data_IF_524022590893
#
_entry.id   IF_524022590893
#
_cell.length_a   1.000
_cell.length_b   1.000
_cell.length_c   1.000
_cell.angle_alpha   90.00
_cell.angle_beta   90.00
_cell.angle_gamma   90.00
#
_symmetry.space_group_name_H-M   'P 1'
#
loop_
_entity.id
_entity.type
_entity.pdbx_description
1 polymer ?
#
# COMPACT_ATOMS: atom_id res chain seq x y z
N UNK A 1 7.04 0.69 -0.66
CA UNK A 1 5.89 1.80 -1.16
C UNK A 1 4.38 0.84 -1.35
N UNK A 2 3.66 1.51 -1.15
CA UNK A 2 2.35 1.27 -1.35
C UNK A 2 1.38 1.68 -2.86
N UNK A 3 0.80 0.54 -3.24
CA UNK A 3 0.50 0.63 -4.49
C UNK A 3 -0.75 -0.28 -4.58
N UNK A 4 -1.47 0.24 -5.93
CA UNK A 4 -3.38 -0.06 -6.33
C UNK A 4 -4.26 0.57 -7.22
N UNK A 5 -5.21 0.29 -7.56
CA UNK A 5 -6.15 1.24 -7.64
C UNK A 5 -6.89 1.74 -6.51
N UNK A 6 -7.44 3.01 -7.62
CA UNK A 6 -8.28 3.96 -6.36
C UNK A 6 -9.62 3.17 -5.77
N UNK A 7 -9.46 3.59 -4.72
CA UNK A 7 -11.26 2.62 -3.85
C UNK A 7 -10.62 1.36 -3.39
N UNK A 8 -9.35 0.86 -3.63
CA UNK A 8 -8.82 -0.37 -3.14
C UNK A 8 -8.50 -0.27 -1.73
N UNK A 9 -8.32 0.72 -1.29
CA UNK A 9 -8.03 1.26 0.65
C UNK A 9 -6.79 1.14 0.61
N UNK A 10 -5.71 1.82 -0.35
CA UNK A 10 -3.87 2.79 0.24
C UNK A 10 -4.06 2.95 0.74
N UNK A 11 -4.39 4.32 0.89
CA UNK A 11 -3.92 5.51 2.43
C UNK A 11 -4.53 5.33 3.66
N UNK A 12 -5.22 4.19 4.08
CA UNK A 12 -6.15 3.71 5.02
C UNK A 12 -5.34 2.33 5.61
N UNK A 13 -4.91 1.34 4.28
CA UNK A 13 -3.90 0.53 4.65
C UNK A 13 -2.82 1.01 5.10
N UNK A 14 -2.30 1.77 4.53
CA UNK A 14 -0.78 2.60 4.86
C UNK A 14 -0.46 3.46 6.17
N UNK A 15 -2.15 3.91 6.58
CA UNK A 15 -2.47 4.34 7.70
C UNK A 15 -2.58 3.33 8.79
N UNK A 16 -2.80 2.15 8.68
CA UNK A 16 -3.17 0.86 9.65
C UNK A 16 -1.87 0.63 9.53
N UNK A 17 -1.05 0.23 8.66
CA UNK A 17 0.62 -0.27 8.75
C UNK A 17 1.26 0.83 9.98
N UNK A 18 1.43 1.89 9.40
CA UNK A 18 2.00 3.06 10.21
C UNK A 18 1.87 2.50 12.09
N UNK A 19 0.42 2.46 12.01
CA UNK A 19 -0.33 2.38 13.56
C UNK A 19 0.54 0.99 14.19
N UNK A 20 0.53 -0.45 13.23
CA UNK A 20 1.19 -1.28 13.83
C UNK A 20 2.38 -1.28 14.08
N UNK A 21 3.51 -0.68 13.20
CA UNK A 21 5.00 -0.33 13.18
C UNK A 21 4.61 0.05 14.40
N UNK A 22 4.31 1.78 14.46
CA UNK A 22 4.50 1.88 15.77
C UNK A 22 4.26 1.77 17.13
N UNK A 23 3.06 0.97 17.39
CA UNK A 23 2.63 0.17 18.30
C UNK A 23 3.86 -1.04 18.20
N UNK A 24 4.68 -1.37 17.87
CA UNK A 24 6.01 -2.22 17.71
C UNK A 24 6.99 -2.12 17.97
N UNK A 25 6.93 -0.33 18.15
CA UNK A 25 8.08 0.27 18.72
C UNK A 25 8.77 0.80 17.97
N UNK A 26 8.81 0.98 16.48
CA UNK A 26 9.01 1.12 15.08
C UNK A 26 8.96 2.94 15.14
N UNK A 27 9.91 3.60 14.67
CA UNK A 27 9.64 5.02 14.36
C UNK A 27 9.50 5.14 12.79
N UNK A 28 8.89 5.26 12.03
CA UNK A 28 7.72 5.64 11.20
C UNK A 28 7.73 6.98 10.22
N UNK A 29 8.13 7.29 9.18
CA UNK A 29 7.97 8.29 8.33
C UNK A 29 6.84 7.77 7.18
N UNK A 30 6.08 9.23 7.14
CA UNK A 30 5.05 8.80 6.26
C UNK A 30 5.32 9.80 4.67
N UNK A 31 5.56 9.20 3.67
CA UNK A 31 5.31 10.32 1.90
C UNK A 31 4.07 9.95 1.39
N UNK A 32 3.25 11.34 1.66
CA UNK A 32 2.09 10.96 0.80
C UNK A 32 2.72 11.91 -0.74
N UNK A 33 2.53 10.59 -1.70
CA UNK A 33 2.97 10.98 -3.07
C UNK A 33 1.39 10.27 -3.99
N UNK A 34 0.56 10.38 -2.95
CA UNK A 34 -1.04 10.71 -4.08
C UNK A 34 -1.06 12.03 -3.77
N UNK A 35 -0.43 12.52 -4.87
CA UNK A 35 -0.48 14.24 -4.90
C UNK A 35 -1.78 14.70 -5.93
N UNK A 36 -2.56 13.61 -6.77
CA UNK A 36 -3.78 13.76 -7.46
C UNK A 36 -5.09 13.83 -6.81
N UNK A 37 -5.13 13.38 -5.85
CA UNK A 37 -6.74 13.22 -4.55
C UNK A 37 -6.12 14.62 -3.31
N UNK A 38 -6.43 15.61 -3.68
CA UNK A 38 -6.43 16.39 -2.35
C UNK A 38 -6.53 16.02 -1.10
N UNK A 39 -7.44 15.26 -0.85
CA UNK A 39 -8.07 14.53 0.32
C UNK A 39 -6.85 13.89 0.93
N UNK A 40 -6.35 12.95 -0.14
CA UNK A 40 -5.33 11.93 0.24
C UNK A 40 -4.02 11.92 1.14
N UNK A 41 -3.49 13.35 0.94
CA UNK A 41 -2.31 13.51 1.63
C UNK A 41 -3.03 14.38 2.92
N UNK A 42 -4.54 14.76 3.15
CA UNK A 42 -5.06 15.15 4.23
C UNK A 42 -5.03 13.83 5.13
N UNK A 43 -5.76 12.93 4.85
CA UNK A 43 -5.93 11.93 5.18
C UNK A 43 -5.38 11.08 5.85
N UNK A 44 -3.48 11.11 5.15
CA UNK A 44 -2.27 10.58 5.57
C UNK A 44 -2.11 10.98 6.53
N UNK A 45 -1.79 12.37 6.52
CA UNK A 45 -1.35 13.14 7.66
C UNK A 45 -2.14 12.86 8.64
N UNK A 46 -3.53 12.82 8.98
CA UNK A 46 -4.76 12.76 10.08
C UNK A 46 -4.29 11.16 10.60
N UNK A 47 -3.62 10.01 9.81
CA UNK A 47 -2.93 8.87 10.19
C UNK A 47 -1.70 9.14 10.84
N UNK A 48 -1.07 9.70 10.24
CA UNK A 48 0.59 9.95 10.96
C UNK A 48 0.51 11.00 12.56
N UNK A 49 -0.46 12.00 12.44
CA UNK A 49 -0.98 12.91 13.55
C UNK A 49 -1.49 11.87 14.66
N UNK A 50 -2.29 11.01 14.52
CA UNK A 50 -2.65 9.97 15.46
C UNK A 50 -1.54 8.57 16.04
N UNK A 51 -0.92 8.39 15.35
CA UNK A 51 0.17 7.72 16.00
C UNK A 51 1.31 8.04 16.01
N UNK A 52 1.78 9.55 15.96
CA UNK A 52 3.07 10.34 15.98
C UNK A 52 4.25 9.98 14.95
N UNK A 53 3.42 9.38 13.88
CA UNK A 53 4.40 9.36 12.63
C UNK A 53 4.63 10.47 11.99
N UNK A 54 5.69 10.67 11.31
CA UNK A 54 5.71 12.10 10.42
C UNK A 54 5.40 12.28 8.69
N UNK A 55 4.76 12.97 8.41
CA UNK A 55 4.51 13.09 7.33
C UNK A 55 4.92 13.91 6.29
N UNK A 56 5.65 13.41 5.42
CA UNK A 56 6.56 14.48 4.56
C UNK A 56 5.26 14.28 2.90
N UNK A 57 4.76 15.68 2.99
CA UNK A 57 3.69 16.30 1.22
C UNK A 57 4.81 17.47 0.88
N UNK A 58 3.75 17.50 -0.11
CA UNK A 58 4.40 18.23 -1.21
C UNK A 58 3.14 19.00 -1.74
N UNK A 59 3.21 20.45 -2.48
CA UNK A 59 1.81 20.83 -3.39
C UNK A 59 0.66 20.05 -3.87
N UNK A 60 -0.41 20.30 -3.67
CA UNK A 60 -1.32 19.46 -4.67
C UNK A 60 -1.31 19.54 -6.10
N UNK A 61 -1.33 18.11 -6.75
CA UNK A 61 -0.68 18.17 -8.57
C UNK A 61 1.12 18.41 -8.29
N UNK A 62 2.07 18.34 -7.13
CA UNK A 62 3.00 18.59 -7.21
C UNK A 62 3.43 16.82 -7.85
N UNK A 63 4.85 16.76 -7.55
CA UNK A 63 5.84 15.45 -8.52
C UNK A 63 5.77 14.32 -7.74
N UNK A 64 4.64 13.20 -7.72
CA UNK A 64 4.90 12.09 -6.49
C UNK A 64 6.37 11.62 -6.09
N UNK A 65 7.22 11.52 -7.04
CA UNK A 65 8.61 10.92 -7.17
C UNK A 65 9.40 12.08 -6.32
N UNK A 66 9.06 13.16 -6.35
CA UNK A 66 9.90 14.60 -5.48
C UNK A 66 9.16 14.15 -3.97
N UNK A 67 8.35 13.71 -3.59
CA UNK A 67 7.65 14.04 -2.45
C UNK A 67 8.54 12.34 -1.76
N UNK A 68 8.06 11.10 -2.32
CA UNK A 68 8.93 10.18 -2.18
C UNK A 68 10.75 10.33 -1.58
N UNK A 69 11.01 10.94 -2.57
CA UNK A 69 12.63 11.34 -2.00
C UNK A 69 13.20 11.94 -1.05
N UNK A 70 12.02 13.03 -0.85
CA UNK A 70 12.42 13.80 0.42
C UNK A 70 11.81 13.11 1.26
N UNK A 71 10.83 12.53 1.53
CA UNK A 71 10.70 11.33 2.74
C UNK A 71 11.19 10.34 2.83
N UNK A 72 12.22 9.64 2.10
CA UNK A 72 13.18 9.02 2.24
C UNK A 72 14.23 9.66 3.10
N UNK A 73 14.46 10.63 2.24
CA UNK A 73 15.98 11.93 2.93
C UNK A 73 15.75 11.89 3.98
N UNK A 74 14.23 12.12 4.73
CA UNK A 74 13.46 12.63 6.17
C UNK A 74 14.10 11.38 6.63
N UNK A 75 13.49 10.24 6.52
CA UNK A 75 13.67 9.50 7.32
C UNK A 75 14.95 8.47 7.99
N UNK A 76 15.58 8.42 6.73
CA UNK A 76 17.36 8.60 7.13
C UNK A 76 17.99 9.77 7.42
N UNK A 77 17.72 11.05 7.62
CA UNK A 77 18.09 12.06 8.35
C UNK A 77 17.67 12.25 9.85
N UNK A 78 16.39 11.45 10.33
CA UNK A 78 15.99 11.12 11.49
C UNK A 78 15.93 9.79 11.74
N UNK A 79 16.78 8.72 11.02
CA UNK A 79 16.93 7.38 11.75
C UNK A 79 16.08 6.56 12.13
N UNK A 80 15.10 7.15 11.11
CA UNK A 80 14.08 5.99 11.13
C UNK A 80 13.78 4.61 10.85
N UNK A 81 12.86 4.08 11.35
CA UNK A 81 12.81 2.54 11.20
C UNK A 81 12.18 2.34 9.63
N UNK A 82 11.31 3.00 9.34
CA UNK A 82 10.34 2.54 8.34
C UNK A 82 10.13 4.14 7.51
N UNK A 83 9.92 3.97 6.45
CA UNK A 83 9.20 4.63 5.48
C UNK A 83 8.54 4.60 4.70
N UNK A 84 7.11 4.67 4.29
CA UNK A 84 5.97 4.26 3.96
C UNK A 84 5.15 5.17 3.26
N UNK A 85 5.52 4.66 1.91
CA UNK A 85 5.01 5.84 0.16
C UNK A 85 3.75 5.64 0.32
N UNK A 86 3.01 6.22 0.51
CA UNK A 86 1.34 6.02 -0.61
C UNK A 86 1.30 6.52 -1.73
N UNK A 87 1.16 5.76 -3.05
CA UNK A 87 1.07 6.53 -4.22
C UNK A 87 -0.52 6.54 -4.94
N UNK A 88 -0.72 7.30 -5.97
CA UNK A 88 -1.66 7.30 -6.59
C UNK A 88 -2.26 5.73 -7.17
N UNK A 89 -3.55 6.12 -7.84
CA UNK A 89 -4.16 4.39 -8.05
C UNK A 89 -4.57 5.35 -9.27
N UNK A 90 -5.05 5.68 -10.08
CA UNK A 90 -5.94 6.16 -11.22
C UNK A 90 -5.53 5.11 -12.67
N UNK A 91 -6.07 3.84 -12.62
CA UNK A 91 -5.89 3.29 -13.94
C UNK A 91 -6.49 3.45 -15.26
N UNK A 92 -7.35 4.63 -15.12
CA UNK A 92 -7.90 4.40 -16.68
C UNK A 92 -7.00 5.36 -17.77
N UNK A 93 -5.68 5.48 -17.15
CA UNK A 93 -4.72 6.41 -18.37
C UNK A 93 -3.65 5.32 -17.76
N UNK A 94 -3.49 4.15 -18.05
CA UNK A 94 -2.42 3.09 -17.51
C UNK A 94 -0.62 3.57 -18.01
N UNK A 95 -0.68 4.08 -19.39
CA UNK A 95 0.71 4.68 -19.39
C UNK A 95 0.74 5.74 -18.49
N UNK A 96 0.06 6.75 -17.82
CA UNK A 96 0.62 7.87 -17.61
C UNK A 96 0.66 7.62 -15.60
N UNK A 97 -0.09 6.85 -14.95
CA UNK A 97 0.18 6.12 -13.73
C UNK A 97 1.69 5.05 -13.61
N UNK A 98 1.73 4.18 -14.55
CA UNK A 98 2.69 3.32 -14.60
C UNK A 98 4.16 4.22 -14.76
N UNK A 99 4.54 5.31 -16.04
CA UNK A 99 5.41 6.02 -15.54
C UNK A 99 6.06 6.69 -14.43
N UNK A 100 4.79 7.24 -13.62
CA UNK A 100 4.93 8.07 -12.38
C UNK A 100 5.18 6.96 -11.71
N UNK A 101 4.52 5.66 -11.48
CA UNK A 101 5.11 4.67 -10.43
C UNK A 101 6.83 4.53 -10.69
N UNK A 102 6.80 4.11 -12.00
CA UNK A 102 8.48 3.72 -12.25
C UNK A 102 9.21 4.70 -12.01
N UNK A 103 8.41 5.91 -12.24
CA UNK A 103 9.82 7.22 -11.72
C UNK A 103 9.65 7.26 -9.98
N UNK A 104 8.92 6.88 -9.46
CA UNK A 104 9.00 7.35 -8.09
C UNK A 104 9.87 5.90 -7.47
N UNK A 105 9.58 4.87 -8.27
CA UNK A 105 10.79 3.51 -7.62
C UNK A 105 11.76 3.93 -7.73
N UNK A 106 12.73 4.15 -9.34
CA UNK A 106 13.99 4.80 -9.49
C UNK A 106 14.32 6.27 -8.51
N UNK A 107 13.70 6.58 -7.97
CA UNK A 107 13.64 7.66 -6.85
C UNK A 107 14.31 7.77 -5.94
N UNK A 108 13.17 6.55 -4.86
CA UNK A 108 13.55 5.74 -3.83
C UNK A 108 14.86 5.37 -3.85
N UNK A 109 15.05 4.74 -5.08
CA UNK A 109 16.18 3.17 -5.27
C UNK A 109 17.58 4.22 -4.94
N UNK A 110 17.59 5.64 -5.33
CA UNK A 110 18.57 6.00 -5.23
C UNK A 110 19.57 6.40 -4.01
N UNK A 111 18.73 6.19 -3.00
CA UNK A 111 19.03 5.89 -1.26
C UNK A 111 19.15 4.25 -1.06
N UNK A 112 19.00 3.16 -2.07
CA UNK A 112 19.03 1.93 -1.38
C UNK A 112 18.08 1.01 -1.95
N UNK A 113 18.34 0.26 -1.76
CA UNK A 113 17.10 -0.82 -2.11
C UNK A 113 15.71 -0.74 -1.73
N UNK A 114 15.06 -0.48 -2.48
CA UNK A 114 13.43 -0.72 -1.46
C UNK A 114 13.21 -2.26 -1.28
N UNK A 115 13.08 -2.17 0.05
CA UNK A 115 12.48 -3.38 0.93
C UNK A 115 11.53 -4.09 0.31
N UNK A 116 10.06 -3.49 0.00
CA UNK A 116 8.83 -3.78 -0.03
C UNK A 116 7.83 -2.79 -1.13
N UNK A 117 7.59 -3.29 -2.06
CA UNK A 117 6.41 -3.05 -2.58
C UNK A 117 5.46 -3.84 -2.10
N UNK A 118 4.03 -3.10 -1.93
CA UNK A 118 2.94 -3.74 -1.22
C UNK A 118 1.45 -3.61 -2.04
N UNK A 119 0.98 -4.25 -2.96
CA UNK A 119 0.14 -4.35 -3.71
C UNK A 119 -1.46 -4.17 -3.23
N UNK A 120 -1.94 -3.52 -2.94
CA UNK A 120 -3.51 -2.89 -2.33
C UNK A 120 -4.87 -3.64 -3.02
N UNK A 121 -5.30 -4.80 -2.85
CA UNK A 121 -6.22 -5.35 -3.63
C UNK A 121 -8.02 -5.41 -2.78
N UNK A 122 -8.68 -4.93 -3.05
CA UNK A 122 -9.91 -5.37 -2.73
C UNK A 122 -10.47 -6.68 -3.12
N UNK A 123 -10.91 -7.57 -2.02
CA UNK A 123 -11.08 -8.86 -2.43
C UNK A 123 -12.72 -8.76 -2.76
N UNK A 124 -13.45 -7.59 -2.69
CA UNK A 124 -14.77 -8.05 -3.77
C UNK A 124 -15.02 -8.39 -4.98
N UNK A 125 -13.32 -7.57 -5.86
CA UNK A 125 -13.34 -7.64 -6.93
C UNK A 125 -13.10 -8.42 -7.83
N UNK A 126 -12.87 -9.87 -7.68
CA UNK A 126 -12.78 -10.88 -8.00
C UNK A 126 -11.70 -10.77 -9.32
N UNK A 127 -11.87 -11.57 -10.38
CA UNK A 127 -11.86 -11.61 -12.06
C UNK A 127 -10.87 -9.69 -12.19
N UNK A 128 -11.56 -9.04 -11.81
CA UNK A 128 -10.99 -7.56 -12.35
C UNK A 128 -10.05 -7.14 -11.45
N UNK A 129 -9.75 -7.36 -10.26
CA UNK A 129 -8.33 -7.29 -9.49
C UNK A 129 -7.54 -8.17 -9.97
N UNK A 130 -7.36 -8.93 -10.34
CA UNK A 130 -6.30 -9.89 -10.98
C UNK A 130 -5.93 -9.27 -12.11
N UNK A 131 -6.88 -9.03 -13.16
CA UNK A 131 -6.30 -8.14 -14.47
C UNK A 131 -5.56 -6.78 -14.09
N UNK A 132 -5.95 -6.06 -13.06
CA UNK A 132 -5.45 -4.76 -12.32
C UNK A 132 -4.01 -5.32 -11.86
N UNK A 133 -3.69 -6.13 -10.61
CA UNK A 133 -2.42 -6.90 -10.38
C UNK A 133 -1.73 -6.90 -11.56
N UNK A 134 -1.72 -8.02 -12.68
CA UNK A 134 -1.04 -7.80 -13.50
C UNK A 134 -0.40 -6.68 -14.17
N UNK A 135 -1.31 -5.85 -14.15
CA UNK A 135 -0.39 -4.21 -15.00
C UNK A 135 0.32 -3.39 -14.14
N UNK A 136 -0.08 -3.67 -12.79
CA UNK A 136 0.99 -3.25 -11.61
C UNK A 136 2.37 -4.35 -11.81
N UNK A 137 2.25 -5.53 -11.97
CA UNK A 137 3.42 -6.12 -12.07
C UNK A 137 4.29 -6.11 -13.32
N UNK A 138 3.55 -5.38 -13.92
CA UNK A 138 4.55 -4.96 -15.78
C UNK A 138 5.63 -4.03 -14.89
N UNK A 139 5.12 -3.13 -14.14
CA UNK A 139 6.10 -2.23 -14.00
C UNK A 139 6.75 -1.79 -12.50
N UNK A 140 6.38 -2.24 -11.65
CA UNK A 140 6.63 -2.64 -10.21
C UNK A 140 7.04 -4.10 -9.85
N UNK A 141 8.14 -4.29 -8.92
CA UNK A 141 8.50 -5.62 -8.72
C UNK A 141 7.39 -5.71 -7.09
N UNK A 142 6.44 -5.79 -7.53
CA UNK A 142 5.58 -6.51 -6.62
C UNK A 142 6.31 -7.14 -5.23
N UNK A 143 6.23 -7.23 -4.34
CA UNK A 143 6.83 -8.33 -3.39
C UNK A 143 5.82 -8.64 -1.84
N UNK A 144 4.49 -8.10 -2.00
CA UNK A 144 3.53 -8.26 -1.41
C UNK A 144 2.19 -8.22 -1.53
N UNK A 145 1.46 -8.56 -1.20
CA UNK A 145 -0.45 -8.29 -1.33
C UNK A 145 -0.50 -7.90 -0.19
N UNK A 146 -1.59 -6.96 -0.17
CA UNK A 146 -2.73 -6.58 0.96
C UNK A 146 -3.92 -6.85 0.29
N UNK A 147 -4.99 -7.56 0.73
CA UNK A 147 -5.92 -7.49 0.89
C UNK A 147 -7.06 -6.73 1.71
N UNK A 148 -7.68 -6.28 1.18
CA UNK A 148 -8.78 -5.29 2.11
C UNK A 148 -10.59 -5.78 1.90
N UNK A 149 -11.22 -5.26 2.58
CA UNK A 149 -12.43 -5.54 2.42
C UNK A 149 -13.32 -7.28 3.01
N UNK A 150 -12.27 -8.40 3.24
CA UNK A 150 -12.73 -10.00 3.49
C UNK A 150 -13.73 -9.78 4.12
N UNK A 151 -14.41 -9.08 5.62
CA UNK A 151 -15.11 -8.99 6.00
C UNK A 151 -16.75 -9.40 5.35
N UNK A 152 -16.92 -8.29 4.41
CA UNK A 152 -18.18 -8.70 3.90
C UNK A 152 -18.34 -9.66 2.35
N UNK A 153 -17.11 -10.52 2.28
CA UNK A 153 -17.40 -11.29 1.15
C UNK A 153 -16.75 -12.81 1.19
N UNK A 154 -17.92 -13.89 1.35
CA UNK A 154 -17.66 -15.23 0.75
C UNK A 154 -16.82 -15.58 -0.43
N UNK A 155 -15.94 -14.58 -0.86
CA UNK A 155 -14.69 -15.09 -1.68
C UNK A 155 -13.73 -14.84 -1.56
N UNK A 156 -13.20 -15.54 -0.59
CA UNK A 156 -12.00 -16.16 -0.36
C UNK A 156 -10.74 -16.46 -1.77
N UNK A 157 -11.80 -17.19 -2.45
CA UNK A 157 -11.05 -17.64 -3.92
C UNK A 157 -10.34 -16.63 -4.46
N UNK A 158 -9.89 -15.17 -4.26
CA UNK A 158 -9.38 -14.29 -5.08
C UNK A 158 -7.70 -14.48 -4.43
N UNK A 159 -7.64 -14.23 -3.52
CA UNK A 159 -6.82 -14.75 -2.59
C UNK A 159 -5.50 -16.06 -3.56
N UNK A 160 -6.17 -16.93 -3.13
CA UNK A 160 -5.65 -18.17 -4.34
C UNK A 160 -5.47 -17.65 -5.99
N UNK A 161 -6.33 -17.31 -6.58
CA UNK A 161 -5.99 -16.95 -7.80
C UNK A 161 -5.29 -15.60 -7.96
N UNK A 162 -4.46 -14.42 -7.11
CA UNK A 162 -3.59 -13.77 -7.10
C UNK A 162 -2.87 -14.36 -6.98
N UNK A 163 -2.43 -15.19 -5.55
CA UNK A 163 -0.81 -16.20 -5.56
C UNK A 163 -0.05 -16.72 -6.58
N UNK A 164 -1.20 -17.52 -6.94
CA UNK A 164 -1.00 -17.53 -8.84
C UNK A 164 -0.29 -17.62 -10.19
N UNK A 165 -1.14 -16.24 -9.94
CA UNK A 165 -0.98 -15.36 -11.27
C UNK A 165 0.38 -14.57 -10.76
N UNK A 166 0.50 -13.77 -9.42
CA UNK A 166 1.88 -13.14 -9.74
C UNK A 166 3.11 -13.73 -8.84
N UNK A 167 2.64 -14.96 -8.58
CA UNK A 167 3.80 -15.54 -7.65
C UNK A 167 4.17 -15.17 -6.14
N UNK A 168 3.72 -14.21 -5.68
CA UNK A 168 3.76 -13.15 -4.46
C UNK A 168 2.91 -13.41 -3.28
N UNK A 169 3.37 -13.49 -2.13
CA UNK A 169 2.74 -13.82 -1.31
C UNK A 169 1.99 -12.64 -0.59
N UNK A 170 0.50 -12.75 0.04
CA UNK A 170 -0.20 -12.24 0.55
C UNK A 170 -0.02 -12.36 2.15
N UNK A 171 0.63 -10.80 2.30
CA UNK A 171 1.39 -10.38 3.84
C UNK A 171 0.01 -10.35 4.42
N UNK A 172 -0.79 -9.08 4.10
CA UNK A 172 -1.91 -8.24 5.11
C UNK A 172 -3.40 -8.68 4.76
N UNK A 173 -4.01 -8.94 5.17
CA UNK A 173 -5.87 -8.73 5.13
C UNK A 173 -6.30 -7.50 6.35
N UNK A 174 -7.17 -6.73 5.60
CA UNK A 174 -7.91 -5.97 5.93
C UNK A 174 -9.29 -6.08 6.38
N UNK A 175 -10.02 -6.47 7.86
CA UNK A 175 -10.93 -6.93 8.33
C UNK A 175 -12.01 -6.16 8.81
N UNK A 176 -11.48 -4.80 8.16
CA UNK A 176 -12.70 -3.78 8.01
C UNK A 176 -12.62 -2.51 7.88
N UNK A 177 -12.85 -1.41 8.88
CA UNK A 177 -12.77 0.00 8.21
C UNK A 177 -12.26 0.59 9.67
N UNK A 178 -11.91 0.01 10.92
CA UNK A 178 -11.53 0.77 12.08
C UNK A 178 -10.09 -0.01 12.11
N UNK A 179 -9.27 1.50 12.80
CA UNK A 179 -7.51 1.40 12.80
C UNK A 179 -7.15 0.11 13.34
N UNK A 180 -7.90 -0.75 13.95
CA UNK A 180 -7.30 -1.86 14.12
C UNK A 180 -6.98 -2.69 13.17
N UNK A 181 -8.55 -2.70 12.68
CA UNK A 181 -8.28 -3.93 11.55
C UNK A 181 -7.47 -4.18 10.40
N UNK A 182 -6.34 -4.23 10.62
CA UNK A 182 -5.29 -5.13 9.99
C UNK A 182 -4.29 -6.22 10.62
N UNK A 183 -4.57 -7.01 9.62
CA UNK A 183 -3.94 -7.90 10.71
C UNK A 183 -2.73 -8.90 9.38
N UNK A 184 -1.53 -9.61 9.78
CA UNK A 184 -0.96 -10.76 9.37
C UNK A 184 -1.84 -11.59 8.63
N UNK A 185 -1.53 -11.91 7.40
CA UNK A 185 -2.17 -13.29 6.61
C UNK A 185 -1.90 -14.15 6.96
N UNK A 186 -2.88 -15.07 7.87
CA UNK A 186 -2.43 -16.81 8.03
C UNK A 186 -2.77 -17.38 7.12
N UNK A 187 -2.19 -18.40 6.14
CA UNK A 187 -3.01 -18.94 5.76
C UNK A 187 -3.99 -20.17 5.89
N UNK A 188 -3.53 -20.83 7.42
CA UNK A 188 -4.03 -21.81 7.64
C UNK A 188 -5.59 -21.30 8.00
N UNK A 189 -5.24 -20.19 9.17
CA UNK A 189 -6.83 -19.75 9.46
C UNK A 189 -7.56 -19.07 8.25
N UNK A 190 -6.78 -18.85 7.79
CA UNK A 190 -7.77 -18.16 5.61
C UNK A 190 -8.07 -19.31 4.81
N UNK A 191 -7.55 -20.53 4.96
CA UNK A 191 -7.99 -21.91 4.39
C UNK A 191 -9.13 -22.20 5.21
N UNK A 192 -9.04 -22.79 7.20
CA UNK A 192 -10.25 -22.83 7.84
C UNK A 192 -11.85 -22.30 7.53
N UNK A 193 -11.38 -20.75 7.38
CA UNK A 193 -12.26 -19.74 7.48
C UNK A 193 -12.85 -19.99 5.93
N UNK A 194 -12.59 -20.50 4.69
CA UNK A 194 -13.12 -20.83 3.64
C UNK A 194 -13.39 -22.26 3.52
N UNK A 195 -12.96 -23.07 3.86
CA UNK A 195 -13.96 -24.75 4.08
C UNK A 195 -14.94 -24.52 4.69
N UNK A 196 -15.02 -23.93 5.83
CA UNK A 196 -16.42 -23.81 7.01
C UNK A 196 -16.30 -24.80 7.69
N UNK A 197 -15.19 -25.41 8.50
CA UNK A 197 -15.45 -26.52 9.54
C UNK A 197 -15.92 -25.60 10.79
#
# INVERSE_FOLDING_TARGET
MVVGVNGTGKTTTTGKLARVLVADGRSVVLGAADTFRAAAADQLQTWGERVGARTVRGPEGGDPASIAYDAVKEGIAEGADVVLIDTAGRLHTKTGLMDELGKVKRVVEKHGPLDEILLVLDATTGQNGLVQARVFAEVVDITGIVLTKLDGTAKGGIVIAVQRELGVPVKLIGLGEGADDLAPFEPGAFVDALIGD
#
